data_IF_912784645684
#
_entry.id   IF_912784645684
#
_cell.length_a   1.000
_cell.length_b   1.000
_cell.length_c   1.000
_cell.angle_alpha   90.00
_cell.angle_beta   90.00
_cell.angle_gamma   90.00
#
_symmetry.space_group_name_H-M   'P 1'
#
loop_
_entity.id
_entity.type
_entity.pdbx_description
1 polymer ?
#
# COMPACT_ATOMS: atom_id res chain seq x y z
N UNK A 1 -9.20 17.07 -17.00
CA UNK A 1 -7.77 17.30 -16.10
C UNK A 1 -6.99 16.31 -17.29
N UNK A 2 -5.84 16.79 -17.09
CA UNK A 2 -4.40 16.45 -18.28
C UNK A 2 -4.22 15.93 -16.93
N UNK A 3 -3.85 14.41 -17.20
CA UNK A 3 -3.01 13.60 -15.55
C UNK A 3 -1.66 14.07 -15.46
N UNK A 4 -1.24 14.09 -14.58
CA UNK A 4 0.30 14.82 -14.12
C UNK A 4 0.76 13.38 -15.00
N UNK A 5 2.26 13.65 -15.98
CA UNK A 5 2.88 12.24 -16.65
C UNK A 5 3.40 11.89 -15.69
N UNK A 6 3.86 12.51 -14.55
CA UNK A 6 4.33 12.30 -13.52
C UNK A 6 3.54 11.07 -12.27
N UNK A 7 2.79 11.49 -12.61
CA UNK A 7 1.82 10.67 -11.89
C UNK A 7 0.98 8.86 -12.19
N UNK A 8 1.65 8.88 -13.73
CA UNK A 8 1.68 7.64 -14.14
C UNK A 8 2.17 6.47 -13.72
N UNK A 9 1.90 5.58 -13.48
CA UNK A 9 2.22 4.16 -13.28
C UNK A 9 3.04 3.49 -14.35
N UNK A 10 3.95 3.15 -14.45
CA UNK A 10 4.90 2.84 -15.06
C UNK A 10 4.38 1.40 -15.06
N UNK A 11 4.90 0.74 -14.13
CA UNK A 11 4.63 -0.92 -13.79
C UNK A 11 4.44 -1.30 -12.31
N UNK A 12 3.38 -2.30 -12.10
CA UNK A 12 3.48 -2.65 -10.39
C UNK A 12 4.34 -3.89 -10.61
N UNK A 13 5.18 -3.84 -9.22
CA UNK A 13 5.96 -4.95 -8.97
C UNK A 13 5.31 -6.27 -7.05
N UNK A 14 5.29 -7.01 -7.49
CA UNK A 14 5.15 -7.93 -6.17
C UNK A 14 5.98 -8.88 -5.65
N UNK A 15 6.55 -8.98 -4.60
CA UNK A 15 7.16 -10.33 -4.01
C UNK A 15 6.08 -11.44 -3.96
N UNK A 16 6.40 -12.44 -4.44
CA UNK A 16 5.79 -14.24 -4.41
C UNK A 16 6.70 -15.13 -3.59
N UNK A 17 5.80 -15.63 -2.89
CA UNK A 17 6.73 -16.52 -2.28
C UNK A 17 7.38 -17.41 -3.21
N UNK A 18 8.39 -17.85 -3.03
CA UNK A 18 9.36 -18.68 -3.98
C UNK A 18 8.94 -20.50 -3.57
N UNK A 19 7.82 -21.00 -4.18
CA UNK A 19 7.35 -22.03 -4.57
C UNK A 19 6.52 -21.97 -5.66
N UNK A 20 6.74 -23.20 -6.15
CA UNK A 20 6.33 -23.23 -7.77
C UNK A 20 4.86 -23.28 -7.61
N UNK A 21 3.77 -23.83 -6.67
CA UNK A 21 2.76 -23.84 -6.80
C UNK A 21 1.90 -21.91 -6.54
N UNK A 22 2.52 -20.94 -5.84
CA UNK A 22 2.13 -19.66 -5.64
C UNK A 22 2.69 -19.49 -6.62
N UNK A 23 4.12 -19.28 -7.30
CA UNK A 23 4.57 -18.60 -8.63
C UNK A 23 3.55 -18.78 -9.36
N UNK A 24 3.06 -19.98 -10.07
CA UNK A 24 2.28 -20.64 -10.81
C UNK A 24 0.52 -19.71 -10.84
N UNK A 25 0.37 -19.92 -9.40
CA UNK A 25 -0.92 -19.21 -9.20
C UNK A 25 -1.08 -17.41 -9.51
N UNK A 26 0.20 -16.86 -9.47
CA UNK A 26 0.42 -15.73 -9.62
C UNK A 26 0.38 -15.69 -11.06
N UNK A 27 0.82 -16.39 -11.75
CA UNK A 27 1.21 -16.48 -13.03
C UNK A 27 0.10 -16.46 -13.84
N UNK A 28 -1.23 -17.28 -13.42
CA UNK A 28 -1.85 -17.44 -14.12
C UNK A 28 -2.96 -16.45 -13.73
N UNK A 29 -2.81 -15.43 -12.96
CA UNK A 29 -3.61 -14.67 -12.66
C UNK A 29 -4.87 -14.60 -11.01
N UNK A 30 -4.36 -15.82 -10.53
CA UNK A 30 -4.82 -15.89 -9.39
C UNK A 30 -4.32 -14.95 -7.74
N UNK A 31 -4.80 -14.24 -8.07
CA UNK A 31 -4.69 -12.77 -6.71
C UNK A 31 -5.22 -13.13 -5.71
N UNK A 32 -4.42 -13.40 -4.42
CA UNK A 32 -4.85 -13.38 -3.40
C UNK A 32 -4.83 -11.84 -2.15
N UNK A 33 -6.34 -12.11 -1.57
CA UNK A 33 -6.26 -10.91 -0.94
C UNK A 33 -6.91 -11.04 0.39
N UNK A 34 -5.40 -10.51 1.24
CA UNK A 34 -5.12 -10.75 2.75
C UNK A 34 -5.96 -10.04 3.55
N UNK A 35 -6.59 -10.30 4.11
CA UNK A 35 -7.42 -9.32 5.93
C UNK A 35 -6.98 -8.62 5.90
N UNK A 36 -7.55 -7.20 6.45
CA UNK A 36 -6.72 -6.05 6.95
C UNK A 36 -6.17 -6.50 8.37
N UNK A 37 -6.86 -7.21 8.93
CA UNK A 37 -6.68 -7.77 10.24
C UNK A 37 -5.28 -8.16 10.57
N UNK A 38 -5.18 -9.53 9.36
CA UNK A 38 -3.81 -10.28 9.17
C UNK A 38 -2.14 -9.14 10.02
N UNK A 39 -2.38 -8.00 9.17
CA UNK A 39 -1.56 -7.12 8.93
C UNK A 39 -1.06 -6.10 10.08
N UNK A 40 -2.22 -6.33 11.37
CA UNK A 40 -2.19 -5.59 12.55
C UNK A 40 -1.74 -6.70 12.97
N UNK A 41 -2.10 -7.64 13.27
CA UNK A 41 -1.61 -9.05 14.08
C UNK A 41 -0.56 -9.48 13.61
N UNK A 42 0.34 -9.07 12.18
CA UNK A 42 1.68 -9.47 11.78
C UNK A 42 2.85 -8.41 12.93
N UNK A 43 2.14 -7.11 13.20
CA UNK A 43 2.90 -6.04 13.51
C UNK A 43 3.26 -6.33 14.94
N UNK A 44 1.63 -6.49 15.69
CA UNK A 44 1.16 -6.90 17.27
C UNK A 44 1.59 -7.89 17.64
N UNK A 45 1.36 -9.45 17.07
CA UNK A 45 1.88 -10.12 17.47
C UNK A 45 3.34 -10.86 17.25
N UNK A 46 4.01 -10.66 16.02
CA UNK A 46 5.11 -11.15 15.54
C UNK A 46 5.84 -9.87 15.41
N UNK A 47 5.86 -9.16 15.14
CA UNK A 47 7.07 -7.86 15.68
C UNK A 47 7.35 -7.56 14.60
N UNK A 48 6.63 -7.84 13.28
CA UNK A 48 6.85 -7.52 11.91
C UNK A 48 6.19 -6.70 11.19
N UNK A 49 6.85 -5.30 11.16
CA UNK A 49 6.38 -4.10 10.70
C UNK A 49 7.01 -3.96 9.33
N UNK A 50 7.74 -5.09 8.79
CA UNK A 50 8.26 -4.35 7.11
C UNK A 50 6.79 -5.14 6.30
N UNK A 51 5.83 -6.32 6.18
CA UNK A 51 5.05 -6.29 5.62
C UNK A 51 3.40 -6.22 7.10
N UNK A 52 3.57 -6.18 8.13
CA UNK A 52 2.70 -5.51 8.81
C UNK A 52 2.63 -4.12 8.91
N UNK A 53 1.03 -3.65 9.88
CA UNK A 53 0.98 -2.45 10.14
C UNK A 53 -0.02 -2.27 11.06
N UNK A 54 0.46 -2.38 12.35
CA UNK A 54 -0.37 -2.28 13.36
C UNK A 54 -1.78 -1.53 13.39
N UNK A 55 -1.40 -0.31 12.70
CA UNK A 55 -2.40 0.77 12.44
C UNK A 55 -3.09 0.41 11.21
N UNK A 56 -3.27 -0.87 10.46
CA UNK A 56 -3.74 -1.36 8.88
C UNK A 56 -5.17 -0.73 9.02
N UNK A 57 -6.01 -0.14 8.46
CA UNK A 57 -7.50 0.31 8.34
C UNK A 57 -7.58 1.34 9.37
N UNK A 58 -6.70 2.47 9.79
CA UNK A 58 -6.58 2.90 11.21
C UNK A 58 -6.35 4.79 10.65
N UNK A 59 -6.92 5.29 10.77
CA UNK A 59 -6.27 6.86 10.75
C UNK A 59 -5.73 7.51 12.23
N UNK A 60 -4.84 8.03 12.27
CA UNK A 60 -5.07 9.01 13.28
C UNK A 60 -4.43 10.57 12.96
N UNK A 61 -4.82 11.26 13.94
CA UNK A 61 -4.98 12.90 13.57
C UNK A 61 -4.27 13.29 15.05
N UNK A 62 -3.13 14.09 14.74
CA UNK A 62 -2.57 14.57 16.02
C UNK A 62 -3.06 16.19 16.19
N UNK A 63 -3.92 16.98 17.24
CA UNK A 63 -4.40 17.96 17.31
C UNK A 63 -3.07 19.19 18.05
N UNK A 64 -2.34 19.45 16.80
CA UNK A 64 -1.23 20.59 17.91
C UNK A 64 -1.85 21.82 18.09
N UNK A 65 -3.05 22.65 17.47
CA UNK A 65 -2.89 24.09 17.35
C UNK A 65 -4.35 24.18 18.37
N UNK A 66 -4.71 23.62 19.31
CA UNK A 66 -5.62 23.67 20.43
C UNK A 66 -5.67 25.33 20.82
N UNK A 67 -6.41 25.80 20.47
CA UNK A 67 -6.60 27.05 21.25
C UNK A 67 -7.09 27.44 22.50
N UNK A 68 -8.28 26.48 22.49
CA UNK A 68 -9.21 26.18 23.94
C UNK A 68 -9.92 25.23 23.40
N UNK A 69 -9.93 24.85 25.12
CA UNK A 69 -10.96 23.22 24.74
C UNK A 69 -12.15 23.54 25.97
N UNK A 70 -13.25 22.63 26.12
CA UNK A 70 -14.52 23.23 27.08
C UNK A 70 -14.74 21.58 27.16
N UNK A 71 -15.24 20.78 28.38
CA UNK A 71 -16.08 19.79 28.31
C UNK A 71 -16.89 20.16 29.50
N UNK A 72 -17.92 19.79 29.08
CA UNK A 72 -18.99 19.73 29.91
C UNK A 72 -19.02 21.25 30.43
N UNK A 73 -18.99 22.11 29.73
CA UNK A 73 -18.70 23.57 30.05
C UNK A 73 -17.95 24.01 30.92
N UNK A 74 -16.25 22.81 31.47
CA UNK A 74 -15.69 23.66 31.73
C UNK A 74 -14.53 23.85 31.30
N UNK A 75 -14.06 24.83 30.92
CA UNK A 75 -12.97 25.54 30.39
C UNK A 75 -11.71 24.98 30.77
N UNK A 76 -10.86 24.38 29.84
CA UNK A 76 -9.89 23.40 30.14
C UNK A 76 -8.41 24.33 29.54
N UNK A 77 -7.83 24.84 30.84
CA UNK A 77 -6.33 25.12 30.03
C UNK A 77 -5.57 24.64 28.89
N UNK A 78 -5.12 25.22 27.94
CA UNK A 78 -4.65 24.56 27.03
C UNK A 78 -3.23 24.29 27.55
N UNK A 79 -2.63 24.49 28.45
CA UNK A 79 -1.16 24.50 28.89
C UNK A 79 -1.27 23.27 30.13
N UNK A 80 -2.14 22.60 30.42
CA UNK A 80 -2.78 21.13 31.30
C UNK A 80 -2.78 20.25 30.21
N UNK A 81 -2.66 20.61 29.19
CA UNK A 81 -3.86 19.53 27.46
C UNK A 81 -1.81 19.09 27.10
N UNK A 82 -1.72 18.03 27.00
CA UNK A 82 -0.12 17.55 26.40
C UNK A 82 -0.32 16.79 25.30
N UNK A 83 -1.61 15.88 25.03
CA UNK A 83 -1.88 15.89 23.62
C UNK A 83 -3.32 15.55 23.32
N UNK A 84 -3.92 16.05 22.40
CA UNK A 84 -5.08 15.17 21.81
C UNK A 84 -5.14 15.06 20.42
N UNK A 85 -5.45 13.53 20.35
CA UNK A 85 -5.64 13.15 19.16
C UNK A 85 -7.15 12.42 18.55
N UNK A 86 -7.28 12.29 17.26
CA UNK A 86 -8.53 11.27 16.93
C UNK A 86 -8.39 10.25 16.25
N UNK A 87 -8.75 8.69 16.53
CA UNK A 87 -8.51 7.89 15.88
C UNK A 87 -9.71 7.62 14.68
N UNK A 88 -9.99 7.23 13.74
CA UNK A 88 -10.97 6.93 12.91
C UNK A 88 -10.52 5.51 12.70
N UNK A 89 -11.05 4.77 12.77
CA UNK A 89 -11.09 3.05 12.26
C UNK A 89 -12.39 2.31 11.78
N UNK A 90 -12.09 1.28 10.81
CA UNK A 90 -12.99 0.49 10.54
C UNK A 90 -13.12 -0.47 11.66
N UNK A 91 -14.27 -0.85 11.89
CA UNK A 91 -14.71 -2.20 13.27
C UNK A 91 -14.11 -3.50 12.59
N UNK A 92 -13.91 -4.50 13.76
CA UNK A 92 -13.20 -5.66 13.60
C UNK A 92 -13.34 -6.45 12.44
N UNK A 93 -14.85 -6.54 12.27
CA UNK A 93 -15.80 -7.26 11.36
C UNK A 93 -15.74 -6.96 10.20
N UNK A 94 -15.36 -5.51 10.06
CA UNK A 94 -15.28 -4.65 8.30
C UNK A 94 -14.08 -5.55 8.10
N UNK A 95 -13.02 -5.51 9.29
CA UNK A 95 -11.03 -5.54 9.20
C UNK A 95 -11.07 -7.10 8.11
N UNK A 96 -12.12 -8.11 9.12
CA UNK A 96 -11.76 -9.88 8.45
C UNK A 96 -12.59 -9.87 7.51
N UNK A 97 -13.66 -8.88 7.01
CA UNK A 97 -13.97 -9.08 5.88
C UNK A 97 -13.88 -8.30 4.57
N UNK A 98 -12.36 -7.40 4.75
CA UNK A 98 -11.63 -6.73 3.79
C UNK A 98 -10.42 -7.19 3.36
N UNK A 99 -10.36 -7.80 2.37
CA UNK A 99 -9.11 -8.49 1.56
C UNK A 99 -8.42 -7.42 0.80
N UNK A 100 -7.27 -7.18 0.86
CA UNK A 100 -5.90 -6.09 0.01
C UNK A 100 -4.96 -7.31 -0.39
N UNK A 101 -5.19 -6.42 -1.85
CA UNK A 101 -4.01 -7.17 -2.48
C UNK A 101 -3.13 -6.26 -3.28
N UNK A 102 -1.97 -6.16 -2.03
CA UNK A 102 -0.83 -4.73 -2.72
C UNK A 102 0.21 -5.18 -3.32
N UNK A 103 0.59 -4.32 -4.15
CA UNK A 103 1.96 -3.98 -5.31
C UNK A 103 2.84 -3.12 -4.65
N UNK A 104 3.62 -2.90 -5.20
CA UNK A 104 4.55 -1.73 -5.19
C UNK A 104 4.40 -1.11 -6.86
N UNK A 105 3.92 0.26 -6.72
CA UNK A 105 4.16 1.18 -8.08
C UNK A 105 5.06 1.69 -8.13
N UNK A 106 5.27 2.12 -9.02
CA UNK A 106 7.11 2.60 -9.90
C UNK A 106 5.94 3.32 -10.60
N UNK A 107 5.73 5.01 -10.74
CA UNK A 107 5.66 5.87 -11.04
C UNK A 107 6.54 6.63 -11.96
N UNK A 108 6.43 7.49 -13.26
CA UNK A 108 6.90 7.61 -13.98
C UNK A 108 8.48 9.11 -13.48
N UNK A 109 7.78 9.80 -12.12
CA UNK A 109 8.43 10.43 -11.14
C UNK A 109 9.58 9.60 -10.51
N UNK A 110 9.31 8.32 -10.44
CA UNK A 110 10.48 7.13 -9.99
C UNK A 110 11.55 6.86 -11.00
N UNK A 111 11.66 7.35 -12.14
CA UNK A 111 12.56 6.84 -13.00
C UNK A 111 13.42 8.16 -13.12
N UNK A 112 14.46 8.31 -13.51
CA UNK A 112 15.04 9.23 -13.86
C UNK A 112 15.98 8.69 -15.68
N UNK A 113 16.18 9.55 -16.56
CA UNK A 113 17.13 9.32 -17.56
C UNK A 113 18.43 8.92 -17.52
N UNK A 114 18.84 8.05 -18.14
CA UNK A 114 20.44 7.54 -18.05
C UNK A 114 20.69 8.71 -18.53
N UNK A 115 22.30 8.84 -17.99
CA UNK A 115 23.15 10.32 -18.30
C UNK A 115 24.28 10.19 -20.02
N UNK A 116 23.96 8.38 -20.13
CA UNK A 116 24.59 8.31 -21.29
C UNK A 116 23.39 8.28 -22.39
N UNK A 117 22.18 7.85 -22.25
CA UNK A 117 21.11 7.37 -23.49
C UNK A 117 20.03 8.09 -22.99
N UNK A 118 19.48 9.29 -23.62
CA UNK A 118 18.35 9.96 -23.22
C UNK A 118 17.07 8.91 -23.29
N UNK A 119 17.17 7.99 -24.04
CA UNK A 119 15.79 7.31 -24.31
C UNK A 119 15.72 6.12 -23.30
N UNK A 120 17.10 5.68 -22.67
CA UNK A 120 16.67 5.07 -21.11
C UNK A 120 16.41 5.55 -20.20
N UNK A 121 15.32 4.87 -19.53
CA UNK A 121 15.36 5.56 -17.75
C UNK A 121 15.49 4.56 -17.23
N UNK A 122 16.03 4.54 -15.76
CA UNK A 122 16.41 4.10 -14.57
C UNK A 122 15.55 4.17 -13.88
N UNK A 123 15.33 2.95 -12.99
CA UNK A 123 14.50 3.37 -11.48
C UNK A 123 15.55 4.20 -10.64
N UNK A 124 15.35 4.79 -9.90
CA UNK A 124 16.19 5.82 -8.99
C UNK A 124 16.49 5.30 -8.20
N UNK A 125 17.69 5.12 -7.41
CA UNK A 125 18.10 4.51 -6.36
C UNK A 125 17.41 4.21 -5.58
N UNK A 126 16.87 5.19 -4.79
CA UNK A 126 16.19 5.26 -3.24
C UNK A 126 14.64 4.30 -3.47
N UNK A 127 13.92 4.20 -4.84
CA UNK A 127 13.14 3.68 -5.28
C UNK A 127 13.37 1.92 -5.14
N UNK A 128 14.94 1.77 -5.36
CA UNK A 128 15.73 0.60 -5.44
C UNK A 128 15.98 -0.34 -4.32
N UNK A 129 16.55 0.86 -3.39
CA UNK A 129 16.09 0.49 -1.96
C UNK A 129 15.08 0.47 -1.19
N UNK A 130 13.89 1.31 -1.21
CA UNK A 130 12.57 0.80 -1.03
C UNK A 130 12.01 -0.52 -1.38
N UNK A 131 12.32 -0.77 -2.88
CA UNK A 131 11.87 -2.29 -2.93
C UNK A 131 12.60 -3.29 -2.26
N UNK A 132 13.92 -3.15 -1.96
CA UNK A 132 14.65 -4.37 -1.51
C UNK A 132 14.39 -4.18 -0.21
N UNK A 133 13.39 -2.95 0.66
CA UNK A 133 13.64 -3.51 1.93
C UNK A 133 12.29 -3.96 2.51
N UNK A 134 11.35 -4.16 1.28
CA UNK A 134 10.18 -4.82 1.30
C UNK A 134 10.52 -6.62 1.12
N UNK A 135 11.69 -6.74 0.95
CA UNK A 135 11.92 -7.71 0.86
C UNK A 135 11.62 -9.05 2.36
N UNK A 136 10.48 -10.03 2.11
CA UNK A 136 10.39 -10.44 3.41
C UNK A 136 10.56 -12.15 3.26
N UNK A 137 10.90 -12.58 3.62
CA UNK A 137 11.14 -14.08 3.76
C UNK A 137 12.12 -14.61 2.24
N UNK A 138 11.76 -15.70 2.04
CA UNK A 138 12.19 -16.77 0.79
C UNK A 138 10.88 -16.13 -0.35
N UNK A 139 11.29 -14.71 -0.95
CA UNK A 139 10.07 -14.66 -2.26
C UNK A 139 11.06 -14.28 -3.49
N UNK A 140 10.12 -14.39 -4.75
CA UNK A 140 10.65 -13.39 -5.76
C UNK A 140 10.05 -12.44 -6.40
N UNK A 141 10.69 -11.81 -7.14
CA UNK A 141 9.89 -10.38 -7.22
C UNK A 141 9.60 -10.49 -9.02
N UNK A 142 8.50 -10.05 -8.87
CA UNK A 142 7.93 -9.76 -10.62
C UNK A 142 7.38 -8.40 -11.01
N UNK A 143 7.66 -8.14 -12.18
CA UNK A 143 6.97 -6.85 -12.59
C UNK A 143 5.98 -7.36 -13.27
N UNK A 144 4.52 -6.54 -13.21
CA UNK A 144 3.37 -6.65 -14.07
C UNK A 144 3.53 -5.40 -15.06
N UNK A 145 3.94 -5.80 -15.92
CA UNK A 145 3.80 -4.56 -17.06
C UNK A 145 2.72 -3.73 -17.58
N UNK A 146 1.64 -4.93 -17.08
CA UNK A 146 0.40 -4.52 -18.21
C UNK A 146 -0.77 -4.12 -17.31
N UNK A 147 -0.23 -2.76 -16.66
CA UNK A 147 -1.06 -2.16 -15.28
C UNK A 147 -2.27 -1.48 -16.20
N UNK A 148 -2.53 -0.96 -16.96
CA UNK A 148 -4.25 -1.03 -17.56
C UNK A 148 -4.78 -1.84 -17.67
N UNK A 149 -4.38 -2.97 -18.37
CA UNK A 149 -5.45 -4.46 -18.18
C UNK A 149 -5.57 -5.42 -16.76
N UNK A 150 -4.91 -5.16 -16.46
CA UNK A 150 -5.13 -5.41 -14.70
C UNK A 150 -6.26 -4.40 -13.76
N UNK A 151 -6.02 -2.93 -14.54
CA UNK A 151 -6.61 -1.80 -13.77
C UNK A 151 -8.43 -2.47 -14.37
N UNK A 152 -8.19 -2.45 -15.84
CA UNK A 152 -9.16 -2.82 -16.38
C UNK A 152 -10.40 -4.15 -15.63
N UNK A 153 -9.35 -5.07 -15.96
CA UNK A 153 -10.50 -6.09 -14.76
C UNK A 153 -10.58 -6.15 -13.62
N UNK A 154 -9.97 -5.53 -12.77
CA UNK A 154 -10.36 -4.88 -11.36
C UNK A 154 -11.84 -4.09 -11.61
N UNK A 155 -11.81 -3.43 -12.19
CA UNK A 155 -12.69 -2.63 -12.82
C UNK A 155 -14.05 -4.04 -13.23
N UNK A 156 -13.99 -5.06 -13.54
CA UNK A 156 -14.67 -5.88 -14.33
C UNK A 156 -15.38 -6.31 -13.26
N UNK A 157 -14.53 -6.86 -12.36
CA UNK A 157 -14.76 -7.29 -10.60
C UNK A 157 -14.89 -6.19 -9.81
N UNK A 158 -15.49 -5.38 -9.85
CA UNK A 158 -16.23 -4.40 -9.31
C UNK A 158 -14.68 -3.96 -7.75
N UNK A 159 -13.76 -3.70 -8.21
CA UNK A 159 -12.74 -3.99 -6.87
C UNK A 159 -12.98 -2.45 -6.87
N UNK A 160 -12.54 -1.84 -6.05
CA UNK A 160 -11.86 -0.37 -5.51
C UNK A 160 -10.34 -1.02 -5.30
N UNK A 161 -9.67 0.11 -5.65
CA UNK A 161 -8.59 0.08 -6.49
C UNK A 161 -7.53 1.43 -6.38
N UNK A 162 -6.42 1.62 -6.16
CA UNK A 162 -5.75 2.96 -5.97
C UNK A 162 -4.46 2.87 -5.34
N UNK A 163 -3.63 4.60 -5.48
CA UNK A 163 -2.75 4.03 -4.28
C UNK A 163 -2.82 4.51 -2.62
N UNK A 164 -2.06 4.19 -1.87
CA UNK A 164 -2.41 4.33 -0.92
C UNK A 164 -1.26 5.92 -0.77
N UNK A 165 -2.66 6.83 0.39
CA UNK A 165 -1.79 7.83 0.65
C UNK A 165 -1.44 7.92 1.81
N UNK A 166 -0.06 8.08 2.28
CA UNK A 166 1.32 8.34 3.14
C UNK A 166 0.85 9.46 3.59
N UNK A 167 0.45 9.62 5.12
CA UNK A 167 0.26 11.30 6.01
C UNK A 167 0.97 11.48 6.80
N UNK A 168 1.14 12.65 7.53
CA UNK A 168 2.01 12.80 8.89
C UNK A 168 0.90 12.94 9.85
N UNK A 169 0.84 11.98 10.91
CA UNK A 169 -0.50 12.28 11.66
C UNK A 169 -0.68 14.02 12.27
N UNK A 170 0.35 14.61 12.19
CA UNK A 170 0.20 15.95 12.58
C UNK A 170 0.07 17.10 12.03
N UNK A 171 0.19 16.89 10.67
CA UNK A 171 0.33 18.09 9.62
C UNK A 171 -1.36 17.44 8.40
N UNK A 172 -1.69 16.23 8.48
CA UNK A 172 -2.60 16.03 7.27
C UNK A 172 -3.98 16.28 8.30
N UNK A 173 -4.50 17.07 7.14
CA UNK A 173 -6.58 17.57 7.17
C UNK A 173 -7.18 16.81 7.34
N UNK A 174 -8.06 16.20 8.22
CA UNK A 174 -8.81 14.77 8.95
C UNK A 174 -9.84 15.47 7.99
N UNK A 175 -10.44 16.47 7.37
CA UNK A 175 -11.88 16.59 6.46
C UNK A 175 -11.20 16.46 4.99
N UNK A 176 -10.11 15.90 4.64
CA UNK A 176 -9.36 15.14 3.33
C UNK A 176 -9.52 13.68 3.39
N UNK A 177 -9.86 13.13 4.72
CA UNK A 177 -10.07 11.43 4.83
C UNK A 177 -11.77 11.10 4.15
N UNK A 178 -11.62 10.26 3.78
CA UNK A 178 -12.64 8.96 3.46
C UNK A 178 -13.18 8.00 4.30
N UNK A 179 -13.75 8.32 5.59
CA UNK A 179 -14.27 7.18 6.32
C UNK A 179 -14.42 5.89 5.73
N UNK A 180 -14.87 5.90 4.43
CA UNK A 180 -15.37 4.47 3.41
C UNK A 180 -13.65 3.84 2.93
N UNK A 181 -12.90 4.88 2.83
CA UNK A 181 -11.58 3.81 2.14
C UNK A 181 -10.06 4.19 3.33
N UNK A 182 -11.07 3.97 4.37
CA UNK A 182 -9.77 3.52 5.66
C UNK A 182 -8.43 2.86 5.25
N UNK A 183 -8.62 1.35 4.20
CA UNK A 183 -7.76 0.65 3.69
C UNK A 183 -7.00 1.21 2.63
N UNK A 184 -6.89 3.17 2.50
CA UNK A 184 -5.97 3.62 1.60
C UNK A 184 -5.25 4.44 2.26
N UNK A 185 -5.22 4.21 3.83
CA UNK A 185 -4.12 5.54 4.15
C UNK A 185 -3.28 4.75 5.29
N UNK A 186 -1.98 5.50 4.94
CA UNK A 186 -0.79 4.70 6.41
C UNK A 186 0.15 5.89 6.55
N UNK A 187 0.65 5.88 7.78
CA UNK A 187 1.27 6.69 8.20
C UNK A 187 2.70 6.79 7.36
N UNK A 188 3.30 8.08 7.51
CA UNK A 188 4.81 8.15 6.59
C UNK A 188 5.84 7.03 7.02
N UNK A 189 5.88 6.65 8.21
CA UNK A 189 6.64 5.40 8.47
C UNK A 189 6.67 4.63 7.56
N UNK A 190 5.47 3.99 6.93
CA UNK A 190 5.27 2.64 5.49
C UNK A 190 5.46 3.52 4.37
N UNK A 191 5.71 4.23 4.14
CA UNK A 191 6.25 5.36 2.81
C UNK A 191 6.56 4.96 1.61
N UNK A 192 7.69 3.80 1.87
CA UNK A 192 8.72 3.20 1.20
C UNK A 192 8.23 1.58 0.76
N UNK A 193 6.97 1.76 1.26
CA UNK A 193 6.28 0.60 0.50
C UNK A 193 5.64 1.12 -0.86
N UNK A 194 4.90 2.18 -0.97
CA UNK A 194 4.82 2.33 -2.70
C UNK A 194 3.54 1.70 -3.09
N UNK A 195 2.50 1.58 -1.76
CA UNK A 195 1.57 0.69 -2.02
C UNK A 195 0.75 0.89 -2.99
N UNK A 196 0.19 0.39 -4.35
CA UNK A 196 -0.74 0.19 -5.13
C UNK A 196 -1.72 -0.92 -4.74
N UNK A 197 -3.52 -0.71 -3.79
CA UNK A 197 -4.30 -1.40 -3.60
C UNK A 197 -5.14 -1.87 -4.54
N UNK A 198 -5.48 -3.54 -5.12
CA UNK A 198 -6.65 -3.74 -4.70
C UNK A 198 -7.54 -4.07 -3.76
N UNK A 199 -8.72 -3.69 -3.61
CA UNK A 199 -9.28 -4.15 -2.32
C UNK A 199 -11.09 -5.06 -2.54
N UNK A 200 -11.03 -6.32 -2.49
CA UNK A 200 -11.96 -6.51 -1.93
C UNK A 200 -13.01 -6.70 -1.02
N UNK A 201 -14.26 -5.98 -0.89
CA UNK A 201 -15.03 -5.89 0.16
C UNK A 201 -15.96 -6.97 -0.02
N UNK A 202 -16.21 -7.68 1.64
CA UNK A 202 -16.91 -8.86 1.72
C UNK A 202 -16.46 -10.02 1.08
N UNK A 203 -14.92 -10.25 1.70
CA UNK A 203 -14.14 -11.61 1.18
C UNK A 203 -14.87 -12.74 1.68
N UNK A 204 -15.86 -13.10 2.65
CA UNK A 204 -16.68 -14.09 2.99
C UNK A 204 -15.70 -15.27 2.79
N UNK A 205 -16.37 -16.12 1.50
CA UNK A 205 -15.35 -17.42 1.77
C UNK A 205 -14.68 -17.65 0.72
N UNK A 206 -13.48 -16.79 0.48
CA UNK A 206 -12.97 -16.56 -0.73
C UNK A 206 -12.10 -15.53 -0.87
N UNK A 207 -10.80 -15.08 -0.51
CA UNK A 207 -9.88 -14.46 -0.47
C UNK A 207 -9.01 -14.78 -1.89
N UNK A 208 -9.50 -15.14 -2.96
CA UNK A 208 -9.10 -14.94 -4.27
C UNK A 208 -9.85 -14.60 -5.09
N UNK A 209 -9.06 -13.97 -6.68
CA UNK A 209 -10.12 -13.22 -7.52
C UNK A 209 -9.16 -13.36 -8.44
N UNK A 210 -9.27 -14.50 -9.81
CA UNK A 210 -9.08 -14.68 -10.61
C UNK A 210 -9.14 -13.78 -11.93
N UNK A 211 -8.21 -13.56 -12.03
CA UNK A 211 -7.92 -12.77 -13.32
C UNK A 211 -6.99 -13.32 -14.50
N UNK A 212 -6.79 -12.74 -15.81
CA UNK A 212 -6.16 -13.38 -16.84
C UNK A 212 -4.92 -13.54 -16.49
N UNK A 213 -4.76 -14.89 -17.22
CA UNK A 213 -3.26 -14.94 -17.10
C UNK A 213 -2.20 -13.81 -17.32
N UNK A 214 -1.26 -13.92 -16.22
CA UNK A 214 -0.26 -12.33 -16.48
C UNK A 214 1.07 -13.68 -16.90
N UNK A 215 1.17 -14.29 -17.62
CA UNK A 215 2.25 -15.10 -18.09
C UNK A 215 2.76 -13.77 -18.66
N UNK A 216 2.02 -13.49 -19.58
CA UNK A 216 2.73 -12.87 -21.29
C UNK A 216 3.46 -11.51 -20.35
N UNK A 217 2.46 -11.09 -19.25
CA UNK A 217 2.69 -9.70 -18.76
C UNK A 217 3.87 -9.44 -17.56
N UNK A 218 4.14 -10.39 -17.29
CA UNK A 218 4.81 -10.28 -15.80
C UNK A 218 6.34 -10.76 -16.71
N UNK A 219 7.43 -9.82 -15.38
CA UNK A 219 8.74 -10.68 -15.75
C UNK A 219 9.20 -10.51 -14.53
N UNK A 220 10.49 -12.17 -14.42
CA UNK A 220 10.55 -12.33 -12.74
C UNK A 220 12.35 -11.31 -12.87
N UNK A 221 12.52 -10.29 -11.79
CA UNK A 221 13.57 -9.82 -11.31
C UNK A 221 14.51 -10.52 -10.71
N UNK A 222 15.96 -10.45 -11.01
CA UNK A 222 17.11 -10.92 -9.79
C UNK A 222 17.73 -10.22 -9.77
N UNK A 223 17.73 -9.14 -8.78
CA UNK A 223 18.82 -8.38 -8.07
C UNK A 223 20.37 -8.77 -7.87
N UNK A 224 21.10 -8.34 -8.83
CA UNK A 224 22.51 -8.76 -8.49
C UNK A 224 23.25 -8.26 -7.64
N UNK A 225 23.11 -8.64 -6.29
CA UNK A 225 24.02 -8.31 -5.40
C UNK A 225 25.25 -8.25 -5.60
N UNK A 226 26.06 -6.96 -5.66
CA UNK A 226 27.07 -6.90 -5.58
C UNK A 226 27.96 -7.39 -4.82
N UNK A 227 28.40 -8.49 -4.99
CA UNK A 227 29.68 -9.00 -3.50
C UNK A 227 31.15 -7.74 -3.80
N UNK A 228 30.92 -7.21 -2.47
CA UNK A 228 32.33 -6.40 -2.37
C UNK A 228 33.38 -7.32 -2.02
#
# INVERSE_FOLDING_TARGET
MTKNIADAIVFLLKYVKNRPKYIKDFKNGNLYFTKLQYFNDLENKENNDKTGDKNESKFHWEINDLKSLTIAGHKINPEDITKISLDLEMNSIDKDNCGICSFFAVYFRDLEKDKDNENVYRIKPEVIEDIQKLKDGDRKLFVVKNVKGLIRESNEYKLEHGPVIYYDPKYYEINKVSTNHLMFYKTNKYKYQHEYRFVKKDIGKGNLVHFNSLEKDILEIKFKIKEN
#
